data_IF_195528264115
#
_entry.id   IF_195528264115
#
_cell.length_a   1.000
_cell.length_b   1.000
_cell.length_c   1.000
_cell.angle_alpha   90.00
_cell.angle_beta   90.00
_cell.angle_gamma   90.00
#
_symmetry.space_group_name_H-M   'P 1'
#
loop_
_entity.id
_entity.type
_entity.pdbx_description
1 polymer ?
#
# COMPACT_ATOMS: atom_id res chain seq x y z
N UNK A 1 72.39 62.71 4.73
CA UNK A 1 72.52 61.35 4.90
C UNK A 1 71.76 60.92 5.72
N UNK A 2 71.93 61.45 6.86
CA UNK A 2 70.90 60.46 8.15
C UNK A 2 69.37 60.68 8.25
N UNK A 3 69.24 61.71 7.68
CA UNK A 3 67.56 62.00 7.54
C UNK A 3 66.86 60.67 6.81
N UNK A 4 67.77 60.63 5.36
CA UNK A 4 67.05 59.05 4.64
C UNK A 4 66.97 58.06 5.65
N UNK A 5 68.40 57.93 6.30
CA UNK A 5 68.01 56.77 6.58
C UNK A 5 67.33 56.38 7.80
N UNK A 6 67.10 57.44 8.65
CA UNK A 6 65.60 57.39 9.87
C UNK A 6 64.48 57.71 9.27
N UNK A 7 64.49 57.97 8.41
CA UNK A 7 63.26 57.36 6.89
C UNK A 7 62.79 56.66 6.76
N UNK A 8 64.30 55.79 6.16
CA UNK A 8 63.82 54.17 5.96
C UNK A 8 63.75 53.33 7.24
N UNK A 9 64.22 53.79 8.49
CA UNK A 9 63.78 53.27 9.33
C UNK A 9 62.82 52.99 9.98
N UNK A 10 61.89 54.59 10.07
CA UNK A 10 60.34 54.45 10.04
C UNK A 10 59.64 53.89 9.52
N UNK A 11 60.44 53.85 8.07
CA UNK A 11 59.52 52.96 6.48
C UNK A 11 59.41 51.44 7.15
N UNK A 12 60.23 50.98 7.03
CA UNK A 12 60.39 49.87 7.75
C UNK A 12 59.45 49.36 9.13
N UNK A 13 59.82 50.13 9.64
CA UNK A 13 58.84 49.93 11.42
C UNK A 13 57.66 50.40 10.92
N UNK A 14 57.18 51.07 10.03
CA UNK A 14 55.73 51.07 9.88
C UNK A 14 54.95 49.57 8.57
N UNK A 15 55.80 49.07 8.08
CA UNK A 15 55.50 48.21 7.48
C UNK A 15 55.54 47.08 8.07
N UNK A 16 56.37 47.12 8.91
CA UNK A 16 56.57 45.76 9.88
C UNK A 16 54.78 45.69 11.10
N UNK A 17 54.24 47.10 11.27
CA UNK A 17 53.52 47.25 12.24
C UNK A 17 52.09 46.98 11.35
N UNK A 18 52.04 47.31 10.21
CA UNK A 18 50.86 46.84 9.16
C UNK A 18 50.72 45.05 8.80
N UNK A 19 51.75 44.90 8.57
CA UNK A 19 52.20 43.54 8.12
C UNK A 19 51.59 42.37 9.32
N UNK A 20 51.84 42.78 10.58
CA UNK A 20 51.68 42.22 11.94
C UNK A 20 49.76 42.87 12.05
N UNK A 21 49.90 43.91 12.19
CA UNK A 21 48.13 44.16 11.83
C UNK A 21 47.07 43.49 10.77
N UNK A 22 47.72 43.29 10.07
CA UNK A 22 46.97 42.63 8.59
C UNK A 22 46.70 41.00 9.26
N UNK A 23 47.77 40.72 9.69
CA UNK A 23 48.01 39.65 10.28
C UNK A 23 47.10 38.95 11.06
N UNK A 24 47.07 40.01 12.23
CA UNK A 24 46.12 39.70 13.47
C UNK A 24 44.39 40.15 13.23
N UNK A 25 44.48 41.08 12.04
CA UNK A 25 42.92 41.47 11.41
C UNK A 25 42.04 40.19 11.18
N UNK A 26 42.31 39.17 10.78
CA UNK A 26 41.74 37.96 10.46
C UNK A 26 41.04 37.06 11.81
N UNK A 27 42.27 37.32 12.70
CA UNK A 27 42.07 36.44 14.14
C UNK A 27 41.27 37.13 15.05
N UNK A 28 41.36 38.63 14.63
CA UNK A 28 40.73 40.08 15.98
C UNK A 28 39.03 40.03 15.35
N UNK A 29 39.20 39.67 13.95
CA UNK A 29 37.63 39.43 13.53
C UNK A 29 37.03 38.36 13.40
N UNK A 30 37.61 36.84 13.80
CA UNK A 30 37.24 35.88 14.43
C UNK A 30 37.07 35.87 15.57
N UNK A 31 37.34 36.08 16.27
CA UNK A 31 37.54 36.16 18.09
C UNK A 31 36.72 38.13 17.95
N UNK A 32 36.33 38.33 17.73
CA UNK A 32 34.81 39.75 17.92
C UNK A 32 33.75 38.96 18.42
N UNK A 33 33.25 39.52 19.24
CA UNK A 33 32.09 39.19 20.21
C UNK A 33 31.02 39.38 18.98
N UNK A 34 30.65 40.23 18.03
CA UNK A 34 29.43 39.90 16.67
C UNK A 34 29.91 38.65 16.19
N UNK A 35 30.75 38.30 15.82
CA UNK A 35 31.12 36.48 15.09
C UNK A 35 30.68 35.66 16.06
N UNK A 36 31.13 35.62 17.26
CA UNK A 36 30.95 34.44 18.20
C UNK A 36 29.32 34.14 18.50
N UNK A 37 28.52 35.37 18.38
CA UNK A 37 27.11 35.47 18.62
C UNK A 37 26.53 35.13 17.18
N UNK A 38 27.57 35.72 16.00
CA UNK A 38 26.63 35.14 14.74
C UNK A 38 26.74 33.07 15.00
N UNK A 39 27.86 32.64 15.33
CA UNK A 39 28.37 31.35 15.15
C UNK A 39 27.32 30.59 16.15
N UNK A 40 27.14 30.99 17.50
CA UNK A 40 25.96 30.14 18.28
C UNK A 40 24.76 30.26 17.51
N UNK A 41 24.32 31.63 17.16
CA UNK A 41 22.81 31.54 15.98
C UNK A 41 22.87 30.42 15.00
N UNK A 42 24.02 30.38 14.33
CA UNK A 42 24.09 29.45 13.25
C UNK A 42 24.07 27.69 13.89
N UNK A 43 24.66 28.32 14.68
CA UNK A 43 24.53 26.43 15.52
C UNK A 43 23.49 26.25 15.97
N UNK A 44 22.99 27.31 16.67
CA UNK A 44 21.32 27.08 17.46
C UNK A 44 20.18 26.51 16.23
N UNK A 45 20.82 27.18 14.97
CA UNK A 45 19.36 26.74 13.77
C UNK A 45 19.63 25.88 12.94
N UNK A 46 20.61 25.20 12.86
CA UNK A 46 21.61 23.48 12.66
C UNK A 46 21.13 22.72 13.51
N UNK A 47 21.37 22.81 14.68
CA UNK A 47 20.81 21.97 15.65
C UNK A 47 19.03 21.65 15.97
N UNK A 48 18.13 23.12 15.59
CA UNK A 48 17.02 23.34 15.39
C UNK A 48 16.49 22.34 14.44
N UNK A 49 17.10 22.39 13.11
CA UNK A 49 16.78 21.98 12.04
C UNK A 49 16.95 20.39 11.50
N UNK A 50 18.53 19.95 12.18
CA UNK A 50 18.53 18.62 12.84
C UNK A 50 17.48 17.86 13.54
N UNK A 51 16.83 18.65 14.72
CA UNK A 51 15.73 17.64 14.88
C UNK A 51 14.39 18.01 14.04
N UNK A 52 14.20 18.75 13.60
CA UNK A 52 13.16 18.81 12.67
C UNK A 52 13.22 18.02 11.48
N UNK A 53 14.48 17.46 11.00
CA UNK A 53 14.83 16.60 10.01
C UNK A 53 14.46 15.34 10.76
N UNK A 54 15.11 14.86 11.68
CA UNK A 54 14.97 13.84 12.19
C UNK A 54 13.47 13.43 12.75
N UNK A 55 12.77 14.49 13.47
CA UNK A 55 11.00 14.40 13.54
C UNK A 55 10.46 13.89 12.06
N UNK A 56 11.29 14.64 10.45
CA UNK A 56 10.44 14.03 9.37
C UNK A 56 10.20 12.99 8.70
N UNK A 57 12.08 12.63 9.05
CA UNK A 57 12.10 10.97 8.85
C UNK A 57 11.55 10.01 9.15
N UNK A 58 11.55 10.17 10.82
CA UNK A 58 10.35 9.55 11.36
C UNK A 58 9.37 9.89 10.96
N UNK A 59 8.62 10.63 10.16
CA UNK A 59 7.20 10.77 10.28
C UNK A 59 6.65 10.02 9.14
N UNK A 60 8.26 10.11 8.21
CA UNK A 60 7.94 9.37 6.58
C UNK A 60 8.04 8.14 6.88
N UNK A 61 8.99 8.05 7.72
CA UNK A 61 8.89 6.13 8.14
C UNK A 61 7.96 5.18 8.09
N UNK A 62 7.34 6.23 9.79
CA UNK A 62 5.90 5.69 10.06
C UNK A 62 4.67 5.66 8.75
N UNK A 63 4.88 6.94 7.99
CA UNK A 63 4.17 6.75 6.86
C UNK A 63 4.20 5.45 5.68
N UNK A 64 5.79 5.67 5.91
CA UNK A 64 5.91 4.24 4.97
C UNK A 64 5.17 2.78 5.27
N UNK A 65 5.41 3.04 6.54
CA UNK A 65 5.07 1.43 7.29
C UNK A 65 3.63 1.25 6.87
N UNK A 66 2.75 2.44 7.60
CA UNK A 66 1.68 2.28 7.37
C UNK A 66 1.14 2.10 5.90
N UNK A 67 1.43 2.49 4.64
CA UNK A 67 1.39 2.61 3.63
C UNK A 67 2.08 1.36 3.25
N UNK A 68 3.19 0.65 3.08
CA UNK A 68 3.06 -0.81 3.26
C UNK A 68 2.24 -1.55 3.90
N UNK A 69 1.88 -1.73 4.54
CA UNK A 69 0.42 -2.41 5.63
C UNK A 69 -0.71 -1.85 4.75
N UNK A 70 -1.10 -0.94 4.47
CA UNK A 70 -2.15 -1.20 3.83
C UNK A 70 -2.29 -1.56 2.03
N UNK A 71 -1.18 -1.48 1.70
CA UNK A 71 -0.92 -1.80 0.19
C UNK A 71 -0.99 -3.45 0.56
N UNK A 72 -0.47 -4.27 1.29
CA UNK A 72 -0.19 -5.42 1.88
C UNK A 72 -1.64 -6.61 1.96
N UNK A 73 -2.57 -5.55 2.66
CA UNK A 73 -3.90 -6.21 3.33
C UNK A 73 -4.84 -5.62 2.20
N UNK A 74 -5.01 -4.80 1.03
CA UNK A 74 -5.46 -4.62 0.03
C UNK A 74 -5.13 -5.52 -1.49
N UNK A 75 -4.02 -5.44 -1.09
CA UNK A 75 -3.54 -7.28 -2.03
C UNK A 75 -3.37 -8.51 -1.68
N UNK A 76 -4.08 -8.53 -0.44
CA UNK A 76 -4.90 -10.21 0.41
C UNK A 76 -6.33 -10.00 -0.32
N UNK A 77 -6.78 -8.71 -0.01
CA UNK A 77 -8.14 -8.97 -0.07
C UNK A 77 -8.69 -9.08 -1.58
N UNK A 78 -7.77 -8.66 -2.93
CA UNK A 78 -7.75 -8.86 -4.02
C UNK A 78 -8.02 -9.89 -4.53
N UNK A 79 -6.83 -10.76 -3.76
CA UNK A 79 -6.38 -12.48 -3.64
C UNK A 79 -7.85 -12.98 -3.58
N UNK A 80 -8.20 -12.68 -2.24
CA UNK A 80 -9.71 -13.49 -2.03
C UNK A 80 -10.55 -13.02 -2.87
N UNK A 81 -11.07 -11.92 -2.94
CA UNK A 81 -12.31 -11.74 -3.95
C UNK A 81 -11.82 -12.24 -5.53
N UNK A 82 -10.54 -12.70 -5.73
CA UNK A 82 -10.31 -12.97 -7.01
C UNK A 82 -10.74 -15.13 -7.07
N UNK A 83 -10.22 -14.96 -6.13
CA UNK A 83 -10.18 -17.00 -5.69
C UNK A 83 -12.12 -16.98 -5.54
N UNK A 84 -12.73 -16.08 -4.63
CA UNK A 84 -14.27 -16.47 -4.81
C UNK A 84 -15.01 -16.38 -5.99
N UNK A 85 -14.43 -15.21 -6.86
CA UNK A 85 -14.85 -15.00 -8.51
C UNK A 85 -14.41 -16.47 -9.52
N UNK A 86 -13.41 -16.85 -9.10
CA UNK A 86 -13.12 -18.08 -9.78
C UNK A 86 -13.78 -19.02 -9.56
N UNK A 87 -14.42 -18.79 -8.08
CA UNK A 87 -15.61 -20.32 -7.17
C UNK A 87 -16.90 -20.17 -7.94
N UNK A 88 -17.44 -19.20 -8.21
CA UNK A 88 -18.71 -18.95 -8.20
C UNK A 88 -18.39 -19.21 -10.19
N UNK A 89 -17.70 -18.98 -11.09
CA UNK A 89 -17.70 -19.11 -12.38
C UNK A 89 -17.66 -20.22 -12.29
N UNK A 90 -16.35 -21.33 -11.89
CA UNK A 90 -16.43 -22.68 -11.89
C UNK A 90 -17.97 -23.11 -11.80
N UNK A 91 -19.07 -22.78 -10.73
CA UNK A 91 -19.60 -23.17 -10.29
C UNK A 91 -21.33 -23.20 -11.15
N UNK A 92 -20.80 -21.97 -12.13
CA UNK A 92 -21.92 -21.58 -12.34
C UNK A 92 -21.94 -22.31 -14.17
N UNK A 93 -20.72 -22.10 -14.29
CA UNK A 93 -20.35 -22.68 -15.69
C UNK A 93 -20.77 -24.82 -15.49
N UNK A 94 -20.17 -25.10 -14.38
CA UNK A 94 -21.06 -26.60 -14.14
C UNK A 94 -22.40 -26.65 -14.34
N UNK A 95 -23.06 -25.47 -13.56
CA UNK A 95 -24.68 -25.64 -14.11
C UNK A 95 -25.16 -25.69 -15.36
N UNK A 96 -24.47 -24.71 -16.02
CA UNK A 96 -24.76 -24.63 -17.18
C UNK A 96 -24.48 -25.99 -18.23
N UNK A 97 -23.21 -26.45 -17.75
CA UNK A 97 -22.99 -27.92 -18.32
C UNK A 97 -24.57 -29.07 -18.16
N UNK A 98 -24.35 -28.72 -17.07
CA UNK A 98 -25.33 -29.81 -16.57
C UNK A 98 -26.57 -29.56 -16.94
N UNK A 99 -27.25 -28.53 -17.02
CA UNK A 99 -28.97 -27.99 -17.82
C UNK A 99 -28.49 -28.48 -19.13
N UNK A 100 -27.79 -28.19 -19.59
CA UNK A 100 -27.53 -28.71 -21.33
C UNK A 100 -27.43 -30.13 -21.45
N UNK A 101 -27.15 -30.89 -20.33
CA UNK A 101 -27.03 -32.83 -20.20
C UNK A 101 -28.50 -32.76 -19.98
N UNK A 102 -29.18 -32.33 -19.14
CA UNK A 102 -30.87 -32.23 -18.77
C UNK A 102 -31.94 -31.67 -20.00
N UNK A 103 -31.95 -31.06 -20.52
CA UNK A 103 -32.01 -30.76 -21.81
C UNK A 103 -31.90 -31.71 -23.08
N UNK A 104 -30.75 -32.43 -23.39
CA UNK A 104 -30.58 -33.30 -24.35
C UNK A 104 -30.98 -34.81 -23.79
N UNK A 105 -31.11 -34.68 -22.60
CA UNK A 105 -31.41 -36.30 -21.84
C UNK A 105 -32.94 -36.34 -22.43
N UNK A 106 -33.91 -35.04 -21.73
CA UNK A 106 -35.10 -35.03 -21.88
C UNK A 106 -35.74 -35.49 -23.49
N UNK A 107 -34.53 -34.24 -23.72
CA UNK A 107 -35.36 -34.45 -25.62
C UNK A 107 -35.31 -36.26 -25.85
N UNK A 108 -34.13 -36.80 -25.53
CA UNK A 108 -33.79 -38.23 -25.72
C UNK A 108 -35.40 -39.10 -25.26
N UNK A 109 -35.15 -38.82 -23.99
CA UNK A 109 -36.43 -39.74 -23.73
C UNK A 109 -37.92 -39.06 -23.93
N UNK A 110 -38.24 -38.02 -24.48
CA UNK A 110 -39.53 -37.64 -25.34
C UNK A 110 -39.69 -38.76 -26.57
N UNK A 111 -38.20 -38.29 -27.49
CA UNK A 111 -38.15 -39.53 -28.47
C UNK A 111 -38.36 -40.96 -28.54
N UNK A 112 -37.85 -41.14 -27.13
CA UNK A 112 -38.34 -42.46 -27.34
C UNK A 112 -39.61 -43.20 -26.55
N UNK A 113 -40.33 -41.79 -25.80
CA UNK A 113 -41.25 -42.21 -25.31
C UNK A 113 -42.42 -42.47 -26.59
N UNK A 114 -42.72 -41.38 -27.66
CA UNK A 114 -42.68 -41.24 -28.99
C UNK A 114 -42.87 -42.75 -29.72
N UNK A 115 -41.80 -42.89 -29.68
CA UNK A 115 -41.43 -44.13 -30.57
C UNK A 115 -41.99 -45.73 -29.61
N UNK A 116 -43.20 -45.02 -28.43
CA UNK A 116 -43.67 -46.47 -27.66
C UNK A 116 -42.71 -47.28 -27.26
N UNK A 117 -41.44 -47.23 -27.21
CA UNK A 117 -40.43 -47.92 -26.35
C UNK A 117 -40.05 -46.99 -25.31
N UNK A 118 -40.08 -47.74 -23.82
CA UNK A 118 -39.81 -47.12 -22.55
C UNK A 118 -38.90 -47.85 -22.70
N UNK A 119 -37.44 -47.43 -22.98
CA UNK A 119 -35.95 -47.52 -22.68
C UNK A 119 -36.00 -47.66 -21.41
N UNK A 120 -35.78 -48.54 -20.30
CA UNK A 120 -35.24 -48.58 -19.09
C UNK A 120 -33.62 -47.47 -19.13
N UNK A 121 -32.86 -47.85 -19.55
CA UNK A 121 -31.42 -47.10 -19.86
C UNK A 121 -31.55 -45.48 -20.15
N UNK A 122 -32.43 -44.88 -21.05
CA UNK A 122 -33.15 -43.75 -21.38
C UNK A 122 -33.41 -43.06 -19.89
N UNK A 123 -34.22 -43.49 -19.22
CA UNK A 123 -35.14 -43.28 -17.76
C UNK A 123 -33.92 -42.88 -17.11
N UNK A 124 -32.95 -43.91 -16.36
CA UNK A 124 -31.63 -43.87 -15.87
C UNK A 124 -30.97 -43.03 -16.10
N UNK A 125 -30.82 -42.56 -17.59
CA UNK A 125 -30.10 -41.62 -18.04
C UNK A 125 -30.00 -40.24 -17.51
N UNK A 126 -32.09 -40.11 -17.90
CA UNK A 126 -32.36 -38.98 -17.71
C UNK A 126 -32.44 -38.55 -16.25
N UNK A 127 -32.90 -39.26 -15.04
CA UNK A 127 -32.57 -39.47 -13.55
C UNK A 127 -31.07 -38.81 -13.34
N UNK A 128 -30.33 -39.73 -13.64
CA UNK A 128 -28.89 -39.11 -13.70
C UNK A 128 -28.71 -37.81 -14.21
N UNK A 129 -28.95 -37.11 -15.10
CA UNK A 129 -28.62 -36.32 -15.15
C UNK A 129 -29.30 -34.93 -14.90
N UNK A 130 -30.90 -35.20 -13.87
CA UNK A 130 -31.58 -34.29 -13.17
C UNK A 130 -30.61 -34.13 -11.78
N UNK A 131 -29.98 -35.32 -11.03
CA UNK A 131 -29.52 -35.50 -10.28
C UNK A 131 -28.03 -34.63 -10.15
N UNK A 132 -27.81 -34.78 -11.11
CA UNK A 132 -26.36 -33.90 -11.22
C UNK A 132 -26.81 -31.86 -11.82
N UNK A 133 -27.78 -32.00 -12.19
CA UNK A 133 -28.49 -30.50 -12.65
C UNK A 133 -28.81 -29.91 -11.06
N UNK A 134 -29.38 -30.94 -10.59
CA UNK A 134 -29.99 -30.82 -9.11
C UNK A 134 -28.79 -30.15 -8.25
N UNK A 135 -27.64 -30.88 -8.13
CA UNK A 135 -26.56 -30.95 -7.71
C UNK A 135 -25.44 -29.45 -7.90
N UNK A 136 -25.55 -29.51 -9.47
CA UNK A 136 -24.93 -28.52 -9.71
C UNK A 136 -25.50 -27.07 -9.14
N UNK A 137 -26.92 -27.00 -9.33
CA UNK A 137 -27.65 -25.73 -9.02
C UNK A 137 -26.93 -25.24 -7.71
N UNK A 138 -27.40 -26.18 -6.74
CA UNK A 138 -27.13 -26.33 -5.20
C UNK A 138 -25.57 -25.80 -5.00
N UNK A 139 -24.68 -26.12 -5.96
CA UNK A 139 -23.54 -26.48 -5.87
C UNK A 139 -22.88 -24.52 -6.00
N UNK A 140 -23.88 -24.65 -6.67
CA UNK A 140 -23.89 -22.72 -7.83
C UNK A 140 -24.85 -21.76 -6.18
N UNK A 141 -25.43 -22.13 -5.71
CA UNK A 141 -26.37 -21.45 -4.69
C UNK A 141 -25.34 -21.48 -3.90
N UNK A 142 -23.99 -22.53 -3.18
CA UNK A 142 -23.91 -22.36 -2.20
C UNK A 142 -22.69 -21.46 -2.47
N UNK A 143 -21.92 -21.65 -3.49
CA UNK A 143 -20.80 -20.31 -4.05
C UNK A 143 -21.00 -19.12 -3.73
N UNK A 144 -22.29 -18.86 -4.31
CA UNK A 144 -23.00 -17.43 -4.36
C UNK A 144 -23.40 -17.30 -2.97
N UNK A 145 -23.93 -17.66 -1.93
CA UNK A 145 -24.34 -17.62 -0.53
C UNK A 145 -23.21 -16.89 -0.32
N UNK A 146 -21.91 -17.89 -0.18
CA UNK A 146 -20.48 -18.04 0.56
C UNK A 146 -19.99 -16.49 0.06
N UNK A 147 -19.92 -16.09 -1.40
CA UNK A 147 -19.10 -14.76 -1.72
C UNK A 147 -20.32 -13.87 -0.89
N UNK A 148 -21.42 -14.01 -1.05
CA UNK A 148 -21.96 -12.95 -0.28
C UNK A 148 -21.56 -12.71 1.46
N UNK A 149 -21.77 -13.57 1.57
CA UNK A 149 -21.62 -13.73 3.06
C UNK A 149 -19.99 -13.38 3.35
N UNK A 150 -18.79 -13.62 2.74
CA UNK A 150 -17.35 -12.80 2.93
C UNK A 150 -17.47 -11.52 2.32
N UNK A 151 -18.67 -11.02 1.53
CA UNK A 151 -18.22 -9.69 0.84
C UNK A 151 -19.42 -8.35 2.20
N UNK A 152 -20.27 -9.47 3.40
CA UNK A 152 -21.18 -8.77 4.23
C UNK A 152 -20.39 -8.31 5.32
N UNK A 153 -19.76 -9.87 5.73
CA UNK A 153 -18.77 -10.01 6.98
C UNK A 153 -18.05 -8.44 7.03
N UNK A 154 -17.40 -8.28 6.49
CA UNK A 154 -16.19 -6.82 6.81
C UNK A 154 -16.96 -5.51 7.13
N UNK A 155 -18.54 -5.64 6.28
CA UNK A 155 -19.23 -4.37 6.46
C UNK A 155 -19.87 -4.82 7.52
N UNK A 156 -20.01 -5.60 8.28
CA UNK A 156 -20.96 -6.18 9.89
C UNK A 156 -19.45 -5.76 10.70
N UNK A 157 -18.40 -6.26 10.75
CA UNK A 157 -17.65 -5.20 11.52
C UNK A 157 -17.65 -4.15 11.61
N UNK A 158 -17.36 -3.28 10.83
CA UNK A 158 -17.36 -1.98 10.39
C UNK A 158 -18.24 -1.12 10.92
N UNK A 159 -19.70 -2.36 11.56
CA UNK A 159 -20.73 -1.49 12.15
C UNK A 159 -20.51 -0.62 13.74
N UNK A 160 -20.52 0.29 13.86
CA UNK A 160 -20.65 0.17 15.55
C UNK A 160 -21.43 -0.39 16.50
N UNK A 161 -21.46 -0.97 17.23
CA UNK A 161 -22.21 -1.19 18.27
C UNK A 161 -23.05 -0.52 18.90
N UNK A 162 -23.55 0.37 17.79
CA UNK A 162 -24.93 1.40 18.86
C UNK A 162 -25.85 0.61 19.22
N UNK A 163 -26.12 0.17 20.22
CA UNK A 163 -27.67 -0.28 20.63
C UNK A 163 -26.85 -0.99 22.19
N UNK A 164 -26.33 0.36 22.85
CA UNK A 164 -26.55 0.46 24.35
C UNK A 164 -26.97 1.46 24.82
N UNK A 165 -28.09 1.77 25.35
CA UNK A 165 -28.75 2.91 26.12
C UNK A 165 -27.68 3.61 27.07
N UNK A 166 -28.43 5.04 26.96
CA UNK A 166 -27.95 5.72 28.17
C UNK A 166 -29.78 5.82 28.39
#
# INVERSE_FOLDING_TARGET
MSQINELESRLAAALDRIGSRLDALPAQQADSPATLEALEAAQTALAEERTANAQLEQRVHALKERQEGTVADLRAEIRTLREETQRVEAALDEMRKAHDELERTSAALRASAEGGVGDPNAINAALAAELKAVRAARAADVAEAAAILGALEPALAEAPADGGVN
#
